data_IF_141011158917
#
_entry.id   IF_141011158917
#
_cell.length_a   1.000
_cell.length_b   1.000
_cell.length_c   1.000
_cell.angle_alpha   90.00
_cell.angle_beta   90.00
_cell.angle_gamma   90.00
#
_symmetry.space_group_name_H-M   'P 1'
#
loop_
_entity.id
_entity.type
_entity.pdbx_description
1 polymer ?
#
# COMPACT_ATOMS: atom_id res chain seq x y z
N UNK A 1 -2.08 7.35 -49.54
CA UNK A 1 -1.45 7.43 -48.40
C UNK A 1 -0.90 6.13 -47.90
N UNK A 2 0.32 5.47 -47.00
CA UNK A 2 0.69 4.14 -46.74
C UNK A 2 0.64 3.93 -45.59
N UNK A 3 0.00 3.24 -44.77
CA UNK A 3 -0.36 3.02 -43.15
C UNK A 3 0.82 2.45 -42.60
N UNK A 4 2.04 2.91 -42.05
CA UNK A 4 3.25 2.16 -41.38
C UNK A 4 2.34 1.74 -40.16
N UNK A 5 2.27 0.44 -40.18
CA UNK A 5 2.51 0.11 -38.84
C UNK A 5 4.09 -0.12 -38.13
N UNK A 6 3.71 0.48 -36.38
CA UNK A 6 5.19 0.31 -36.01
C UNK A 6 4.77 -1.06 -34.92
N UNK A 7 6.21 -1.51 -35.23
CA UNK A 7 6.04 -2.99 -34.51
C UNK A 7 6.31 -2.85 -32.98
N UNK A 8 5.65 -2.99 -31.76
CA UNK A 8 5.62 -3.04 -30.35
C UNK A 8 6.75 -4.13 -30.34
N UNK A 9 8.41 -4.00 -29.79
CA UNK A 9 8.63 -5.26 -29.58
C UNK A 9 8.55 -4.54 -28.20
N UNK A 10 8.21 -5.53 -27.08
CA UNK A 10 8.09 -5.56 -25.89
C UNK A 10 9.28 -5.27 -25.11
N UNK A 11 10.81 -5.36 -25.37
CA UNK A 11 11.90 -5.15 -24.77
C UNK A 11 12.21 -3.65 -23.64
N UNK A 12 10.80 -2.65 -23.79
CA UNK A 12 10.93 -1.60 -22.87
C UNK A 12 10.45 -1.68 -21.64
N UNK A 13 9.85 -3.33 -21.23
CA UNK A 13 8.87 -3.57 -19.95
C UNK A 13 9.77 -3.47 -19.02
N UNK A 14 10.45 -2.09 -18.52
CA UNK A 14 10.49 -1.43 -16.93
C UNK A 14 9.78 -2.13 -16.37
N UNK A 15 10.38 -3.11 -15.18
CA UNK A 15 9.32 -3.51 -14.10
C UNK A 15 8.37 -2.30 -13.69
N UNK A 16 7.28 -2.29 -13.76
CA UNK A 16 6.23 -1.18 -13.77
C UNK A 16 5.85 -1.10 -11.97
N UNK A 17 6.65 -0.48 -11.60
CA UNK A 17 6.46 0.27 -10.41
C UNK A 17 5.87 0.94 -9.60
N UNK A 18 4.29 0.70 -9.20
CA UNK A 18 3.72 2.05 -8.66
C UNK A 18 4.64 3.02 -8.09
N UNK A 19 4.26 4.46 -8.62
CA UNK A 19 4.69 5.56 -7.92
C UNK A 19 4.14 5.40 -6.56
N UNK A 20 5.32 5.42 -5.79
CA UNK A 20 4.80 5.24 -4.03
C UNK A 20 5.15 7.01 -3.72
N UNK A 21 4.37 7.20 -2.50
CA UNK A 21 4.05 8.58 -1.60
C UNK A 21 4.58 8.35 -0.50
N UNK A 22 4.86 9.05 0.30
CA UNK A 22 5.35 8.93 1.86
C UNK A 22 4.72 9.99 2.21
N UNK A 23 3.86 9.36 3.16
CA UNK A 23 2.94 10.17 4.11
C UNK A 23 3.64 10.09 5.82
N UNK A 24 3.13 11.10 6.53
CA UNK A 24 3.14 10.71 8.05
C UNK A 24 2.48 9.67 8.92
N UNK A 25 3.39 9.02 9.61
CA UNK A 25 2.29 7.86 10.27
C UNK A 25 1.19 8.69 10.86
N UNK A 26 0.89 9.61 11.18
CA UNK A 26 -0.28 10.14 11.81
C UNK A 26 -1.04 10.84 10.84
N UNK A 27 -0.86 10.75 9.47
CA UNK A 27 -1.86 11.07 8.63
C UNK A 27 -1.98 9.90 8.23
N UNK A 28 -1.31 8.96 7.88
CA UNK A 28 -1.88 7.17 8.16
C UNK A 28 -3.07 7.22 8.94
N UNK A 29 -2.76 6.93 10.00
CA UNK A 29 -3.65 6.66 11.17
C UNK A 29 -5.12 7.37 11.27
N UNK A 30 -4.78 8.33 11.14
CA UNK A 30 -6.29 9.42 11.01
C UNK A 30 -7.29 9.46 9.59
N UNK A 31 -6.55 8.91 8.67
CA UNK A 31 -7.18 8.29 7.37
C UNK A 31 -7.86 6.64 7.56
N UNK A 32 -7.41 6.06 8.46
CA UNK A 32 -7.19 4.67 8.54
C UNK A 32 -8.42 4.38 9.83
N UNK A 33 -8.43 5.40 10.47
CA UNK A 33 -9.51 5.67 11.44
C UNK A 33 -10.87 5.94 11.15
N UNK A 34 -10.91 7.26 10.16
CA UNK A 34 -12.02 7.54 9.65
C UNK A 34 -12.29 6.47 8.42
N UNK A 35 -11.85 5.93 8.04
CA UNK A 35 -12.00 4.84 6.71
C UNK A 35 -12.72 3.87 7.66
N UNK A 36 -12.29 3.33 8.76
CA UNK A 36 -12.94 2.26 9.73
C UNK A 36 -13.96 2.59 10.44
N UNK A 37 -14.41 4.21 10.75
CA UNK A 37 -15.63 4.32 11.07
C UNK A 37 -16.68 4.88 10.48
N UNK A 38 -16.56 5.25 9.11
CA UNK A 38 -17.37 5.05 8.32
C UNK A 38 -17.75 3.83 7.53
N UNK A 39 -16.80 3.12 7.94
CA UNK A 39 -17.01 1.40 7.13
C UNK A 39 -16.66 1.66 5.55
N UNK A 40 -16.02 2.36 5.07
CA UNK A 40 -15.18 2.43 4.02
C UNK A 40 -14.64 1.16 3.17
N UNK A 41 -15.06 1.07 1.84
CA UNK A 41 -15.01 -0.23 1.55
C UNK A 41 -13.39 -0.71 0.89
N UNK A 42 -13.07 0.06 0.82
CA UNK A 42 -12.05 0.13 0.18
C UNK A 42 -10.74 -0.42 0.55
N UNK A 43 -10.72 -0.21 2.29
CA UNK A 43 -9.46 -0.99 3.05
C UNK A 43 -9.74 -2.34 2.87
N UNK A 44 -10.71 -2.64 2.50
CA UNK A 44 -10.87 -4.57 2.03
C UNK A 44 -9.82 -4.83 1.05
N UNK A 45 -9.91 -3.91 -0.13
CA UNK A 45 -9.06 -3.92 -1.27
C UNK A 45 -7.73 -4.31 -1.44
N UNK A 46 -7.21 -3.49 -0.01
CA UNK A 46 -5.40 -3.18 0.27
C UNK A 46 -5.37 -4.24 1.06
N UNK A 47 -6.18 -5.13 1.35
CA UNK A 47 -6.32 -6.35 3.26
C UNK A 47 -5.19 -7.53 2.60
N UNK A 48 -4.55 -7.95 1.59
CA UNK A 48 -3.60 -8.45 0.75
C UNK A 48 -2.60 -8.01 0.66
N UNK A 49 -2.30 -6.61 0.41
CA UNK A 49 -1.54 -5.69 -0.20
C UNK A 49 -0.05 -5.43 1.23
N UNK A 50 1.04 -5.82 0.79
CA UNK A 50 2.52 -5.22 1.90
C UNK A 50 3.02 -4.10 2.14
N UNK A 51 2.89 -3.68 2.98
CA UNK A 51 2.84 -2.09 3.50
C UNK A 51 4.69 -1.95 3.98
N UNK A 52 5.38 -1.47 3.60
CA UNK A 52 6.86 -1.18 3.89
C UNK A 52 6.77 0.04 4.95
N UNK A 53 7.23 -0.40 6.26
CA UNK A 53 7.35 0.25 7.47
C UNK A 53 9.07 0.30 8.03
N UNK A 54 9.12 1.40 8.50
CA UNK A 54 10.16 1.52 9.44
C UNK A 54 10.16 0.06 10.67
N UNK A 55 11.68 -0.48 10.92
CA UNK A 55 11.63 -1.93 11.84
C UNK A 55 11.47 -1.44 13.10
N UNK A 56 11.79 -0.38 13.73
CA UNK A 56 11.41 -0.27 14.86
C UNK A 56 10.07 0.46 15.19
N UNK A 57 9.05 0.79 14.15
CA UNK A 57 7.80 0.77 14.00
C UNK A 57 7.20 -0.61 14.06
N UNK A 58 8.08 -1.40 13.35
CA UNK A 58 7.14 -3.25 13.39
C UNK A 58 7.63 -3.71 14.41
N UNK A 59 8.66 -3.15 15.17
CA UNK A 59 8.80 -4.10 16.22
C UNK A 59 7.50 -3.52 17.68
N UNK A 60 7.47 -1.62 17.62
CA UNK A 60 6.88 -1.97 18.29
C UNK A 60 5.05 -2.10 17.81
N UNK A 61 5.47 -2.67 17.12
CA UNK A 61 3.36 -2.63 16.35
C UNK A 61 3.34 -4.38 16.74
N UNK A 62 4.28 -5.45 16.73
CA UNK A 62 5.02 -6.70 16.97
C UNK A 62 4.33 -6.63 18.96
N UNK A 63 5.17 -5.99 19.66
CA UNK A 63 5.45 -6.18 20.87
C UNK A 63 3.51 -5.59 21.37
N UNK A 64 3.34 -4.61 20.34
CA UNK A 64 1.85 -4.02 21.39
C UNK A 64 0.91 -5.24 20.97
N UNK A 65 0.98 -5.88 20.00
CA UNK A 65 -0.02 -7.03 19.63
C UNK A 65 0.14 -8.48 20.36
N UNK A 66 1.29 -8.45 20.70
CA UNK A 66 1.64 -9.38 21.47
C UNK A 66 1.01 -9.45 23.28
N UNK A 67 1.05 -8.33 23.59
CA UNK A 67 0.64 -7.85 25.16
C UNK A 67 -0.76 -7.68 25.31
N UNK A 68 -1.84 -7.63 23.98
CA UNK A 68 -2.91 -7.67 24.14
C UNK A 68 -3.37 -9.23 24.22
N UNK A 69 -3.78 -9.44 25.38
CA UNK A 69 -3.93 -10.64 26.04
C UNK A 69 -5.77 -11.57 25.28
N UNK A 70 -5.64 -11.85 24.36
CA UNK A 70 -6.94 -12.64 23.80
C UNK A 70 -7.51 -11.35 22.71
N UNK A 71 -7.68 -12.08 21.30
CA UNK A 71 -8.52 -11.86 20.22
C UNK A 71 -9.08 -13.20 20.44
#
# INVERSE_FOLDING_TARGET
MRPRLRIYTGEDELPYSPATTTISFGELVEVLEDAIRDHRTWLQDFRKDDVQIPEDLYEVLTEYTRLRPGA
#
